data_IF_740881519700
#
_entry.id   IF_740881519700
#
_cell.length_a   1.000
_cell.length_b   1.000
_cell.length_c   1.000
_cell.angle_alpha   90.00
_cell.angle_beta   90.00
_cell.angle_gamma   90.00
#
_symmetry.space_group_name_H-M   'P 1'
#
loop_
_entity.id
_entity.type
_entity.pdbx_description
1 polymer ?
#
# COMPACT_ATOMS: atom_id res chain seq x y z
N UNK A 1 -5.54 16.77 -11.54
CA UNK A 1 -5.83 16.87 -10.25
C UNK A 1 -6.65 17.83 -9.96
N UNK A 2 -6.05 19.37 -10.98
CA UNK A 2 -6.84 20.58 -10.79
C UNK A 2 -8.48 20.69 -11.18
N UNK A 3 -8.82 19.71 -12.35
CA UNK A 3 -9.96 20.19 -12.73
C UNK A 3 -10.98 18.65 -11.62
N UNK A 4 -10.89 17.64 -11.07
CA UNK A 4 -11.38 17.11 -9.83
C UNK A 4 -11.42 18.34 -8.80
N UNK A 5 -10.06 19.27 -8.22
CA UNK A 5 -10.14 20.11 -7.14
C UNK A 5 -11.26 20.92 -7.33
N UNK A 6 -10.84 21.99 -9.10
CA UNK A 6 -12.38 22.65 -9.10
C UNK A 6 -13.90 22.37 -9.06
N UNK A 7 -13.91 21.04 -9.07
CA UNK A 7 -15.21 20.46 -9.07
C UNK A 7 -15.90 19.98 -7.71
N UNK A 8 -14.60 19.88 -6.52
CA UNK A 8 -14.99 19.89 -5.55
C UNK A 8 -15.36 18.09 -5.24
N UNK A 9 -14.42 17.06 -5.79
CA UNK A 9 -14.29 16.37 -6.07
C UNK A 9 -13.40 15.22 -4.77
N UNK A 10 -12.35 16.06 -4.80
CA UNK A 10 -11.21 15.83 -4.11
C UNK A 10 -11.89 15.88 -2.45
N UNK A 11 -11.02 14.87 -1.67
CA UNK A 11 -11.30 15.10 -0.16
C UNK A 11 -11.12 13.79 0.73
N UNK A 12 -11.34 13.75 2.12
CA UNK A 12 -10.81 13.00 2.64
C UNK A 12 -11.41 11.34 2.17
N UNK A 13 -12.29 11.14 1.25
CA UNK A 13 -13.41 10.27 0.79
C UNK A 13 -13.30 9.92 -0.26
N UNK A 14 -12.18 10.36 -1.08
CA UNK A 14 -11.55 10.49 -2.26
C UNK A 14 -10.57 9.49 -2.54
N UNK A 15 -10.57 8.55 -3.24
CA UNK A 15 -9.44 7.90 -3.76
C UNK A 15 -9.10 8.25 -5.38
N UNK A 16 -7.53 8.48 -5.60
CA UNK A 16 -7.05 8.45 -6.62
C UNK A 16 -6.05 7.39 -7.33
N UNK A 17 -5.68 6.97 -8.29
CA UNK A 17 -5.00 5.58 -8.18
C UNK A 17 -3.63 6.21 -9.25
N UNK A 18 -2.79 5.46 -9.21
CA UNK A 18 -1.42 5.50 -10.05
C UNK A 18 -0.28 6.60 -9.75
N UNK A 19 -0.78 7.90 -10.23
CA UNK A 19 -0.21 9.29 -9.09
C UNK A 19 0.92 9.60 -10.17
N UNK A 20 1.44 8.54 -11.18
CA UNK A 20 3.06 8.33 -11.77
C UNK A 20 3.35 10.03 -12.33
N UNK A 21 2.02 10.55 -13.11
CA UNK A 21 3.01 11.89 -13.31
C UNK A 21 2.35 12.89 -12.30
N UNK A 22 2.01 12.83 -11.10
CA UNK A 22 1.82 13.79 -9.96
C UNK A 22 2.69 15.10 -10.38
N UNK A 23 2.90 16.13 -10.24
CA UNK A 23 3.85 16.89 -10.19
C UNK A 23 3.76 17.39 -8.44
N UNK A 24 4.54 18.81 -8.19
CA UNK A 24 4.49 19.16 -6.99
C UNK A 24 3.23 19.81 -6.91
N UNK A 25 2.77 20.63 -7.05
CA UNK A 25 1.41 21.40 -7.03
C UNK A 25 0.53 20.42 -6.67
N UNK A 26 0.20 19.19 -7.59
CA UNK A 26 -0.71 18.32 -7.30
C UNK A 26 -0.61 17.52 -6.31
N UNK A 27 0.49 16.99 -5.96
CA UNK A 27 0.80 16.56 -4.39
C UNK A 27 0.39 17.52 -3.49
N UNK A 28 0.57 18.49 -3.74
CA UNK A 28 0.42 19.76 -2.17
C UNK A 28 -1.30 19.76 -2.53
N UNK A 29 -2.11 19.28 -3.42
CA UNK A 29 -3.41 19.43 -3.84
C UNK A 29 -4.27 18.09 -3.21
N UNK A 30 -3.73 16.86 -3.22
CA UNK A 30 -3.77 15.77 -2.35
C UNK A 30 -3.55 16.21 -0.90
N UNK A 31 -2.10 16.70 -0.81
CA UNK A 31 -2.21 16.45 1.21
C UNK A 31 -3.20 17.08 1.85
N UNK A 32 -3.55 18.74 1.06
CA UNK A 32 -4.40 19.39 1.54
C UNK A 32 -5.78 19.33 1.44
N UNK A 33 -6.06 18.17 0.75
CA UNK A 33 -7.38 18.04 0.76
C UNK A 33 -7.76 16.72 1.61
N UNK A 34 -6.71 16.13 1.87
CA UNK A 34 -6.48 14.78 2.07
C UNK A 34 -7.27 13.59 1.46
N UNK A 35 -6.70 13.69 0.09
CA UNK A 35 -7.24 12.65 -1.19
C UNK A 35 -6.33 11.36 -0.62
N UNK A 36 -6.77 10.45 -1.01
CA UNK A 36 -6.15 9.19 -0.57
C UNK A 36 -5.16 8.86 -2.11
N UNK A 37 -4.59 8.40 -2.60
CA UNK A 37 -3.71 8.16 -3.33
C UNK A 37 -3.62 6.25 -3.37
N UNK A 38 -3.59 5.40 -4.13
CA UNK A 38 -3.42 3.80 -4.33
C UNK A 38 -2.35 3.91 -5.46
N UNK A 39 -1.28 3.27 -4.73
CA UNK A 39 -0.10 3.10 -5.38
C UNK A 39 0.11 1.19 -6.41
N UNK A 40 -0.62 1.39 -7.76
CA UNK A 40 -0.59 0.03 -8.40
C UNK A 40 1.18 -0.60 -8.73
N UNK A 41 1.78 -1.55 -8.02
CA UNK A 41 3.27 -1.48 -8.93
C UNK A 41 3.33 -2.32 -10.25
N UNK A 42 2.76 -3.17 -9.92
CA UNK A 42 2.73 -4.57 -10.90
C UNK A 42 2.05 -3.48 -12.17
N UNK A 43 0.82 -2.84 -12.13
CA UNK A 43 -0.11 -2.30 -13.11
C UNK A 43 0.82 -1.37 -13.80
N UNK A 44 1.42 -0.43 -13.17
CA UNK A 44 2.53 0.46 -13.82
C UNK A 44 3.69 -0.33 -14.32
N UNK A 45 4.53 -1.14 -13.83
CA UNK A 45 5.26 -1.93 -14.60
C UNK A 45 4.78 -2.60 -15.81
N UNK A 46 3.38 -3.12 -15.78
CA UNK A 46 2.95 -4.11 -16.98
C UNK A 46 2.61 -3.20 -18.00
N UNK A 47 1.93 -1.81 -17.93
CA UNK A 47 2.06 -0.80 -18.46
C UNK A 47 2.87 -0.04 -19.05
N UNK A 48 4.23 -0.02 -18.55
CA UNK A 48 5.07 1.07 -19.24
C UNK A 48 4.85 2.35 -18.83
N UNK A 49 4.40 2.98 -17.93
CA UNK A 49 3.80 3.89 -17.78
C UNK A 49 4.80 5.04 -16.64
N UNK A 50 5.81 4.12 -15.98
CA UNK A 50 6.65 4.92 -15.19
C UNK A 50 6.51 4.77 -13.51
N UNK A 51 7.60 5.41 -12.77
CA UNK A 51 7.36 5.22 -11.82
C UNK A 51 6.76 6.24 -10.52
N UNK A 52 5.74 6.06 -10.07
CA UNK A 52 5.24 7.62 -9.21
C UNK A 52 6.04 7.88 -7.70
N UNK A 53 6.32 8.88 -7.89
CA UNK A 53 6.99 9.46 -6.78
C UNK A 53 6.37 9.28 -5.26
N UNK A 54 6.20 7.69 -4.87
CA UNK A 54 5.22 7.57 -3.54
C UNK A 54 6.42 8.06 -2.69
N UNK A 55 7.65 7.47 -2.45
CA UNK A 55 8.32 8.05 -1.04
C UNK A 55 8.10 9.57 -0.92
N UNK A 56 8.24 10.39 -2.45
CA UNK A 56 7.95 12.25 -1.57
C UNK A 56 6.47 12.08 -1.30
N UNK A 57 5.69 11.48 -1.66
CA UNK A 57 4.47 11.80 -0.99
C UNK A 57 4.61 11.06 0.19
N UNK A 58 4.83 10.41 0.54
CA UNK A 58 5.01 9.69 2.25
C UNK A 58 5.82 10.37 3.31
N UNK A 59 6.36 10.98 2.28
CA UNK A 59 7.41 12.28 3.23
C UNK A 59 6.81 13.37 3.45
N UNK A 60 5.72 13.73 2.58
CA UNK A 60 4.70 14.86 2.76
C UNK A 60 3.62 14.59 3.39
N UNK A 61 3.38 13.27 3.81
CA UNK A 61 2.50 12.65 4.88
C UNK A 61 0.86 12.35 3.89
N UNK A 62 1.05 12.19 2.24
CA UNK A 62 -0.08 12.02 1.71
C UNK A 62 -0.02 10.93 1.84
N UNK A 63 -1.61 10.26 1.99
CA UNK A 63 -2.14 8.81 2.33
C UNK A 63 -1.58 7.58 1.43
N UNK A 64 -1.05 7.38 1.68
CA UNK A 64 -0.80 6.68 -0.16
C UNK A 64 -1.17 5.01 0.50
N UNK A 65 -1.77 4.32 -0.02
CA UNK A 65 -2.69 2.89 -0.25
C UNK A 65 -1.32 1.83 -0.97
N UNK A 66 -1.53 0.67 -0.75
CA UNK A 66 -0.96 -0.68 -2.03
C UNK A 66 -1.90 -0.97 -2.24
N UNK A 67 -2.17 -1.26 -3.95
CA UNK A 67 -3.29 -1.88 -4.19
C UNK A 67 -3.02 -2.27 -5.59
N UNK A 68 -3.49 -3.42 -6.44
CA UNK A 68 -3.51 -4.76 -7.37
C UNK A 68 -3.59 -4.53 -8.38
N UNK A 69 -4.52 -3.38 -8.50
CA UNK A 69 -5.29 -3.04 -10.27
C UNK A 69 -6.01 -4.23 -10.21
N UNK A 70 -5.54 -4.66 -11.88
CA UNK A 70 -5.94 -6.16 -12.59
C UNK A 70 -5.40 -7.37 -12.28
N UNK A 71 -4.62 -7.46 -11.50
CA UNK A 71 -3.10 -8.50 -11.25
C UNK A 71 -4.14 -9.11 -9.78
N UNK A 72 -3.82 -10.17 -9.69
CA UNK A 72 -4.20 -10.96 -8.93
C UNK A 72 -4.01 -10.34 -7.60
N UNK A 73 -5.23 -11.18 -6.26
CA UNK A 73 -5.60 -10.75 -5.23
C UNK A 73 -4.21 -10.88 -4.28
N UNK A 74 -3.10 -11.80 -4.65
CA UNK A 74 -1.70 -11.71 -3.62
C UNK A 74 -1.08 -10.74 -3.75
N UNK A 75 -1.78 -9.96 -2.66
CA UNK A 75 -1.16 -8.41 -2.33
C UNK A 75 0.71 -8.50 -1.81
N UNK A 76 1.04 -9.52 -1.62
CA UNK A 76 2.51 -9.67 -1.39
C UNK A 76 3.92 -9.60 -3.07
N UNK A 77 2.63 -9.98 -3.51
CA UNK A 77 3.50 -10.06 -5.07
C UNK A 77 3.14 -8.01 -5.27
N UNK A 78 2.65 -7.43 -5.06
CA UNK A 78 2.86 -6.06 -4.91
C UNK A 78 3.55 -5.47 -3.79
N UNK A 79 3.60 -6.15 -2.72
CA UNK A 79 4.48 -5.79 -1.55
C UNK A 79 6.45 -5.35 -2.29
N UNK A 80 6.39 -6.85 -3.02
CA UNK A 80 7.61 -6.99 -3.67
C UNK A 80 8.27 -6.02 -4.93
N UNK A 81 7.13 -5.85 -5.81
CA UNK A 81 6.86 -5.06 -7.02
C UNK A 81 7.03 -3.49 -6.42
N UNK A 82 6.78 -2.86 -5.50
CA UNK A 82 6.83 -1.55 -4.61
C UNK A 82 8.22 -1.71 -4.33
N UNK A 83 8.69 -3.03 -3.73
CA UNK A 83 10.27 -2.47 -2.87
C UNK A 83 11.09 -2.37 -4.11
N UNK A 84 11.20 -3.76 -5.21
CA UNK A 84 12.02 -3.72 -5.80
C UNK A 84 12.16 -2.59 -6.93
N UNK A 85 10.87 -1.99 -7.12
CA UNK A 85 10.28 -1.09 -8.81
C UNK A 85 12.01 -0.06 -8.30
N UNK A 86 11.05 0.53 -6.94
CA UNK A 86 11.64 1.52 -6.47
C UNK A 86 13.33 1.89 -6.31
N UNK A 87 14.12 0.59 -5.97
CA UNK A 87 15.19 0.72 -6.00
C UNK A 87 15.56 0.81 -7.15
N UNK A 88 15.32 0.04 -8.03
CA UNK A 88 15.51 -0.20 -9.94
C UNK A 88 15.34 0.83 -10.59
N UNK A 89 14.56 1.39 -10.09
CA UNK A 89 14.16 2.87 -10.89
C UNK A 89 15.27 4.34 -10.52
N UNK A 90 15.83 3.89 -8.90
CA UNK A 90 16.73 5.21 -8.65
C UNK A 90 18.07 4.73 -8.26
N UNK A 91 18.29 3.30 -8.98
CA UNK A 91 19.46 3.14 -8.46
C UNK A 91 19.94 2.70 -7.46
N UNK A 92 18.96 2.93 -6.65
CA UNK A 92 19.71 2.95 -5.05
C UNK A 92 18.99 1.72 -3.71
N UNK A 93 19.64 0.72 -3.13
CA UNK A 93 18.88 0.18 -2.35
C UNK A 93 18.17 0.81 -0.58
N UNK A 94 18.53 1.84 -0.88
CA UNK A 94 18.27 2.40 0.30
C UNK A 94 16.87 2.44 0.09
N UNK A 95 16.26 3.01 -0.94
CA UNK A 95 14.99 3.45 -1.33
C UNK A 95 13.59 2.30 -1.17
N UNK A 96 12.50 2.52 -1.00
CA UNK A 96 11.70 2.20 -0.50
C UNK A 96 11.61 1.04 0.61
N UNK A 97 12.28 0.78 1.90
CA UNK A 97 12.17 0.10 2.70
C UNK A 97 11.23 -0.88 3.10
N UNK A 98 11.56 -1.88 3.81
CA UNK A 98 10.01 -2.74 4.16
C UNK A 98 8.91 -2.20 5.22
N UNK A 99 9.16 -0.96 6.10
CA UNK A 99 8.21 -0.25 6.59
C UNK A 99 7.69 0.69 5.94
N UNK A 100 8.58 0.93 4.69
CA UNK A 100 7.30 2.03 3.38
C UNK A 100 6.22 1.65 2.99
N UNK A 101 6.69 -0.11 2.51
CA UNK A 101 6.13 -0.88 2.41
C UNK A 101 4.72 -1.49 2.87
N UNK A 102 5.43 -1.49 4.30
CA UNK A 102 4.15 -2.14 5.35
C UNK A 102 3.03 -1.05 5.93
N UNK A 103 3.83 0.44 5.66
CA UNK A 103 3.00 1.80 6.07
C UNK A 103 1.82 1.47 4.89
N UNK A 104 1.80 1.61 3.23
CA UNK A 104 1.03 1.95 2.38
C UNK A 104 0.19 0.34 2.80
N UNK A 105 0.88 -1.08 3.00
CA UNK A 105 0.06 -2.06 2.72
C UNK A 105 -1.05 -2.39 4.14
N UNK A 106 -0.65 -1.81 5.22
CA UNK A 106 -1.24 -2.56 6.08
C UNK A 106 -1.47 -1.27 6.64
N UNK A 107 -0.97 -0.39 7.52
CA UNK A 107 -1.41 0.63 8.16
C UNK A 107 -2.33 2.04 7.04
N UNK A 108 -2.17 2.01 6.46
CA UNK A 108 -2.95 2.97 5.49
C UNK A 108 -3.73 2.05 4.84
N UNK A 109 -4.17 1.14 4.22
CA UNK A 109 -5.03 0.58 3.64
C UNK A 109 -5.82 -0.25 4.76
N UNK A 110 -5.82 -0.47 5.88
CA UNK A 110 -6.99 -0.30 6.99
C UNK A 110 -7.47 0.75 7.65
N UNK A 111 -6.65 1.92 7.53
CA UNK A 111 -6.69 3.40 8.08
C UNK A 111 -7.77 3.69 6.39
N UNK A 112 -7.95 3.55 5.39
CA UNK A 112 -8.54 3.42 4.41
C UNK A 112 -9.91 2.75 4.31
N UNK A 113 -9.97 1.42 4.55
CA UNK A 113 -10.60 0.92 5.13
C UNK A 113 -11.83 1.50 5.95
N UNK A 114 -11.13 1.51 7.35
CA UNK A 114 -12.22 2.07 8.10
C UNK A 114 -12.87 3.32 8.59
N UNK A 115 -12.41 4.01 6.71
CA UNK A 115 -13.45 5.16 6.77
C UNK A 115 -14.57 5.08 5.93
N UNK A 116 -14.72 3.56 5.02
CA UNK A 116 -15.62 3.20 3.96
C UNK A 116 -16.35 2.15 5.15
N UNK A 117 -16.14 1.77 5.56
CA UNK A 117 -16.85 0.44 6.64
C UNK A 117 -16.95 1.25 8.11
N UNK A 118 -17.53 2.20 8.37
CA UNK A 118 -17.23 2.68 9.96
C UNK A 118 -17.41 2.26 11.04
N UNK A 119 -18.20 0.64 10.49
CA UNK A 119 -19.08 -0.24 11.75
C UNK A 119 -17.92 -1.39 12.35
N UNK A 120 -16.30 -1.16 11.16
CA UNK A 120 -15.96 -2.17 11.23
C UNK A 120 -14.81 -1.68 11.61
N UNK A 121 -14.30 -2.50 12.73
CA UNK A 121 -12.98 -2.41 13.16
C UNK A 121 -11.84 -3.23 12.20
N UNK A 122 -11.25 -2.77 11.02
CA UNK A 122 -10.11 -3.69 10.20
C UNK A 122 -8.78 -3.54 10.48
N UNK A 123 -8.01 -4.51 10.43
CA UNK A 123 -6.30 -4.53 10.40
C UNK A 123 -5.69 -4.75 11.72
N UNK A 124 -6.51 -5.03 12.77
CA UNK A 124 -6.24 -5.51 14.29
C UNK A 124 -6.52 -6.79 14.38
N UNK A 125 -5.95 -7.15 15.22
CA UNK A 125 -5.96 -8.61 16.24
C UNK A 125 -6.37 -8.03 17.46
N UNK A 126 -8.01 -7.66 17.74
CA UNK A 126 -7.90 -7.16 19.08
C UNK A 126 -9.57 -7.92 19.00
N UNK A 127 -10.10 -7.50 20.89
CA UNK A 127 -11.65 -7.77 20.99
C UNK A 127 -12.41 -7.03 20.22
N UNK A 128 -13.56 -7.42 19.59
CA UNK A 128 -14.21 -6.33 18.96
C UNK A 128 -13.83 -5.78 17.61
N UNK A 129 -12.60 -6.34 16.65
CA UNK A 129 -12.42 -5.92 15.75
C UNK A 129 -13.32 -7.36 14.67
N UNK A 130 -13.12 -6.73 13.41
CA UNK A 130 -13.92 -7.79 12.45
C UNK A 130 -12.79 -8.88 12.19
N UNK A 131 -12.93 -10.02 12.70
CA UNK A 131 -11.81 -11.16 12.05
C UNK A 131 -12.01 -11.54 10.76
N UNK A 132 -11.42 -10.68 10.00
CA UNK A 132 -10.98 -10.52 8.50
C UNK A 132 -9.55 -11.19 8.98
N UNK A 133 -8.83 -12.31 8.52
CA UNK A 133 -8.01 -13.08 9.37
C UNK A 133 -7.30 -14.56 8.03
N UNK A 134 -5.82 -14.10 7.76
CA UNK A 134 -5.47 -15.24 6.99
C UNK A 134 -4.73 -16.01 8.35
N UNK A 135 -4.15 -17.23 7.58
CA UNK A 135 -3.22 -17.97 8.59
C UNK A 135 -2.49 -18.74 7.29
N UNK A 136 -1.02 -18.30 7.96
CA UNK A 136 0.25 -18.38 7.18
C UNK A 136 1.18 -19.35 7.45
N UNK A 137 1.05 -20.45 6.46
CA UNK A 137 1.92 -21.65 7.18
C UNK A 137 3.45 -20.81 6.90
N UNK A 138 4.41 -20.45 7.55
CA UNK A 138 5.61 -19.65 7.67
C UNK A 138 6.78 -20.36 8.53
N UNK A 139 8.05 -20.91 7.56
CA UNK A 139 8.87 -21.41 8.63
C UNK A 139 9.92 -20.57 8.29
N UNK A 140 9.94 -19.63 9.23
CA UNK A 140 11.70 -18.44 8.99
C UNK A 140 12.58 -19.00 8.77
N UNK A 141 13.88 -18.62 7.89
CA UNK A 141 15.12 -19.07 7.90
C UNK A 141 15.81 -18.05 8.91
N UNK A 142 15.53 -17.09 9.42
CA UNK A 142 16.18 -16.54 10.70
C UNK A 142 15.05 -16.11 11.71
N UNK A 143 15.85 -15.95 13.19
CA UNK A 143 14.29 -15.43 14.18
C UNK A 143 13.35 -14.29 13.48
N UNK A 144 12.33 -14.46 13.62
CA UNK A 144 10.97 -13.53 13.78
C UNK A 144 10.90 -12.62 14.58
N UNK A 145 11.18 -11.73 14.43
CA UNK A 145 10.94 -10.43 15.43
C UNK A 145 10.05 -9.19 15.20
N UNK A 146 9.52 -8.39 15.69
CA UNK A 146 8.67 -7.20 15.37
C UNK A 146 9.08 -6.40 14.36
N UNK A 147 10.79 -6.09 14.85
CA UNK A 147 11.23 -5.08 14.07
C UNK A 147 12.04 -5.96 12.35
N UNK A 148 11.81 -7.01 12.40
CA UNK A 148 11.87 -7.56 11.01
C UNK A 148 11.04 -8.39 9.66
N UNK A 149 9.85 -8.28 11.11
CA UNK A 149 8.40 -8.92 9.62
C UNK A 149 8.06 -8.51 8.80
N UNK A 150 8.33 -7.21 8.05
CA UNK A 150 8.19 -6.38 6.92
C UNK A 150 9.08 -7.21 5.69
N UNK A 151 10.39 -7.68 6.25
CA UNK A 151 11.08 -8.11 5.53
C UNK A 151 10.69 -9.93 5.20
N UNK A 152 10.48 -10.74 6.41
CA UNK A 152 10.11 -11.91 6.63
C UNK A 152 9.12 -11.68 4.79
N UNK A 153 8.68 -11.07 5.37
CA UNK A 153 6.75 -10.56 4.45
C UNK A 153 7.29 -10.57 2.86
N UNK A 154 8.50 -9.68 2.89
CA UNK A 154 8.86 -9.44 1.14
C UNK A 154 9.72 -10.46 0.53
N UNK A 155 10.71 -11.04 1.57
CA UNK A 155 11.50 -12.13 0.79
C UNK A 155 10.97 -13.79 1.17
N UNK A 156 10.07 -14.29 1.71
CA UNK A 156 10.03 -15.10 2.50
C UNK A 156 8.20 -15.65 2.18
N UNK A 157 7.38 -14.83 2.34
CA UNK A 157 6.11 -14.91 1.93
C UNK A 157 5.96 -15.33 0.80
N UNK A 158 4.64 -16.46 0.20
CA UNK A 158 4.27 -16.93 -0.94
C UNK A 158 2.14 -17.04 -0.72
N UNK A 159 1.73 -16.71 -1.55
CA UNK A 159 0.40 -17.23 -1.48
C UNK A 159 -0.17 -18.82 -1.26
N UNK A 160 0.84 -20.00 -1.76
CA UNK A 160 0.82 -21.17 -1.49
C UNK A 160 0.77 -20.95 0.31
N UNK A 161 1.46 -20.61 1.03
CA UNK A 161 1.46 -20.54 2.56
C UNK A 161 0.22 -20.59 3.10
N UNK A 162 -0.78 -19.63 2.54
CA UNK A 162 -1.95 -19.40 3.36
C UNK A 162 -2.94 -20.69 3.06
N UNK A 163 -3.18 -20.95 4.37
CA UNK A 163 -3.89 -22.38 4.80
C UNK A 163 -5.42 -22.27 5.06
N UNK A 164 -5.57 -20.98 5.50
CA UNK A 164 -7.28 -20.68 5.75
C UNK A 164 -7.04 -19.13 5.93
N UNK A 165 -8.39 -18.63 4.85
CA UNK A 165 -8.67 -17.19 5.14
C UNK A 165 -10.41 -17.38 6.11
N UNK A 166 -10.70 -16.57 6.98
CA UNK A 166 -11.66 -16.25 7.52
C UNK A 166 -11.95 -14.89 7.17
N UNK A 167 -13.04 -14.95 6.86
CA UNK A 167 -13.96 -14.01 6.67
C UNK A 167 -15.42 -13.62 7.53
N UNK A 168 -15.43 -12.11 8.33
CA UNK A 168 -16.82 -12.13 9.22
C UNK A 168 -17.80 -11.43 9.01
#
# INVERSE_FOLDING_TARGET
>A
IDRLQKHGILGPNTITAHGVHFDAREMEILKETGTWLTHQPRSNMNNGVGTAQIESMLRLGIKVCLGNDGFSNSMWYDWKAAHLLHKAEHRDPRRMGGYDVQQMAVYNNAALANIFFPNSLIGKIAPGATADLILVDYQPFTPLTDGNLPWHILFGFQQSMVTSTLVA
#
